data_IF_230721009881
#
_entry.id   IF_230721009881
#
_cell.length_a   1.000
_cell.length_b   1.000
_cell.length_c   1.000
_cell.angle_alpha   90.00
_cell.angle_beta   90.00
_cell.angle_gamma   90.00
#
_symmetry.space_group_name_H-M   'P 1'
#
loop_
_entity.id
_entity.type
_entity.pdbx_description
1 polymer ?
#
# COMPACT_ATOMS: atom_id res chain seq x y z
N UNK A 1 52.08 8.65 -39.76
CA UNK A 1 53.88 8.69 -40.21
C UNK A 1 54.57 8.62 -38.90
N UNK A 2 55.34 7.92 -38.58
CA UNK A 2 56.43 8.12 -37.51
C UNK A 2 56.66 9.12 -36.79
N UNK A 3 57.13 9.03 -35.48
CA UNK A 3 57.82 7.83 -34.80
C UNK A 3 58.38 7.93 -33.52
N UNK A 4 58.17 7.74 -32.15
CA UNK A 4 58.69 6.47 -31.29
C UNK A 4 59.64 7.28 -30.49
N UNK A 5 59.69 7.24 -29.43
CA UNK A 5 60.76 6.74 -28.29
C UNK A 5 60.44 7.43 -26.89
N UNK A 6 60.03 6.53 -25.74
CA UNK A 6 60.56 5.77 -24.55
C UNK A 6 62.23 6.41 -24.20
N UNK A 7 62.30 6.09 -22.76
CA UNK A 7 62.06 6.16 -21.56
C UNK A 7 63.28 6.32 -20.55
N UNK A 8 63.59 5.93 -19.09
CA UNK A 8 62.66 6.07 -17.78
C UNK A 8 63.91 6.16 -16.75
N UNK A 9 63.07 5.88 -15.55
CA UNK A 9 63.34 5.77 -14.08
C UNK A 9 64.19 7.21 -13.21
N UNK A 10 64.07 7.61 -12.31
CA UNK A 10 63.96 7.04 -10.80
C UNK A 10 63.54 7.84 -9.35
N UNK A 11 63.18 6.60 -8.52
CA UNK A 11 62.29 7.18 -7.30
C UNK A 11 63.06 7.80 -6.17
N UNK A 12 62.99 8.73 -5.30
CA UNK A 12 63.19 9.21 -4.36
C UNK A 12 63.38 8.49 -3.26
N UNK A 13 64.57 8.02 -2.24
CA UNK A 13 64.85 7.37 -0.87
C UNK A 13 65.09 7.93 0.08
N UNK A 14 64.19 8.20 1.44
CA UNK A 14 64.40 8.78 2.47
C UNK A 14 63.49 8.42 3.50
N UNK A 15 62.80 7.55 4.65
CA UNK A 15 63.67 6.37 5.45
C UNK A 15 63.21 6.55 6.84
N UNK A 16 63.35 5.42 7.43
CA UNK A 16 62.86 4.91 8.64
C UNK A 16 62.03 5.71 9.80
N UNK A 17 61.04 5.61 11.12
CA UNK A 17 61.90 3.72 11.66
C UNK A 17 59.96 3.24 12.30
N UNK A 18 60.14 2.20 12.26
CA UNK A 18 59.10 1.69 13.73
C UNK A 18 60.12 0.75 14.31
N UNK A 19 59.82 0.50 15.51
CA UNK A 19 60.00 -0.97 16.07
C UNK A 19 58.74 -1.94 16.32
N UNK A 20 59.70 -2.84 16.33
CA UNK A 20 59.21 -4.43 16.40
C UNK A 20 60.06 -5.20 17.56
N UNK A 21 60.13 -5.12 18.60
CA UNK A 21 60.69 -7.24 19.35
C UNK A 21 59.65 -6.89 20.70
N UNK A 22 59.70 -8.45 21.41
CA UNK A 22 59.86 -9.40 20.38
C UNK A 22 59.07 -10.56 21.25
N UNK A 23 58.93 -11.69 20.60
CA UNK A 23 58.44 -12.90 21.30
C UNK A 23 59.36 -14.06 22.95
N UNK A 24 58.61 -13.71 23.21
CA UNK A 24 58.76 -14.57 24.73
C UNK A 24 57.77 -15.77 24.98
N UNK A 25 58.07 -16.98 25.69
CA UNK A 25 57.52 -18.07 25.66
C UNK A 25 57.06 -18.56 26.60
N UNK A 26 55.56 -19.74 26.39
CA UNK A 26 55.61 -20.53 27.57
C UNK A 26 54.85 -20.40 28.62
N UNK A 27 53.41 -20.32 28.98
CA UNK A 27 53.19 -21.65 29.94
C UNK A 27 51.35 -22.10 29.33
N UNK A 28 51.70 -23.39 29.01
CA UNK A 28 50.14 -24.11 28.91
C UNK A 28 49.45 -24.01 30.07
N UNK A 29 48.45 -23.67 30.49
CA UNK A 29 47.13 -24.68 31.50
C UNK A 29 45.99 -24.32 31.21
N UNK A 30 45.90 -25.73 30.37
CA UNK A 30 44.28 -26.12 30.12
C UNK A 30 43.69 -26.76 32.05
N UNK A 31 42.44 -26.32 31.72
CA UNK A 31 41.20 -26.71 32.97
C UNK A 31 39.92 -26.32 32.52
N UNK A 32 39.42 -27.71 31.86
CA UNK A 32 37.85 -27.59 32.30
C UNK A 32 36.96 -29.45 32.63
N UNK A 33 36.41 -29.38 33.63
CA UNK A 33 35.32 -28.49 34.08
C UNK A 33 34.30 -30.09 34.56
N UNK A 34 34.50 -29.88 36.57
CA UNK A 34 33.76 -30.48 37.04
C UNK A 34 32.46 -30.05 38.27
N UNK A 35 32.13 -30.79 38.59
CA UNK A 35 30.49 -30.69 38.28
C UNK A 35 29.47 -30.04 39.63
N UNK A 36 28.32 -30.37 39.35
CA UNK A 36 26.52 -30.00 39.92
C UNK A 36 26.64 -30.39 41.13
N UNK A 37 25.96 -30.16 42.67
CA UNK A 37 24.94 -30.92 43.19
C UNK A 37 24.07 -30.74 42.90
N UNK A 38 22.98 -31.42 42.80
CA UNK A 38 21.79 -31.75 42.98
C UNK A 38 20.90 -31.49 43.75
N UNK A 39 19.16 -31.37 43.80
CA UNK A 39 18.26 -31.55 45.15
C UNK A 39 17.59 -30.42 45.31
N UNK A 40 15.97 -30.43 45.35
CA UNK A 40 15.36 -30.95 45.43
C UNK A 40 13.72 -30.90 44.50
N UNK A 41 13.52 -31.58 43.76
CA UNK A 41 11.95 -31.66 43.41
C UNK A 41 10.60 -31.58 44.19
N UNK A 42 9.94 -30.85 44.14
CA UNK A 42 8.44 -31.13 44.44
C UNK A 42 7.53 -30.82 43.28
N UNK A 43 6.69 -31.45 43.04
CA UNK A 43 5.64 -31.87 42.00
C UNK A 43 4.67 -32.49 42.68
N UNK A 44 2.99 -32.63 42.62
CA UNK A 44 1.82 -31.33 41.95
C UNK A 44 0.63 -31.01 42.99
N UNK A 45 0.04 -30.24 42.19
CA UNK A 45 -1.44 -30.73 42.03
C UNK A 45 -1.91 -29.45 41.92
N UNK A 46 -2.89 -29.62 40.24
CA UNK A 46 -4.27 -29.48 40.90
C UNK A 46 -5.13 -28.12 40.80
N UNK A 47 -5.62 -27.97 39.45
CA UNK A 47 -7.21 -27.07 39.64
C UNK A 47 -7.22 -25.49 39.27
N UNK A 48 -7.57 -25.39 37.92
CA UNK A 48 -8.60 -24.28 37.81
C UNK A 48 -9.42 -23.24 38.59
N UNK A 49 -9.07 -22.10 37.97
CA UNK A 49 -9.22 -21.07 37.68
C UNK A 49 -9.56 -20.37 36.40
N UNK A 50 -10.93 -20.94 35.57
CA UNK A 50 -11.52 -19.88 34.45
C UNK A 50 -11.99 -19.04 35.06
N UNK A 51 -11.04 -17.61 34.43
CA UNK A 51 -11.62 -16.33 34.78
C UNK A 51 -12.34 -15.99 33.18
N UNK A 52 -13.66 -16.09 33.85
CA UNK A 52 -14.97 -14.98 32.33
C UNK A 52 -14.70 -14.06 32.50
N UNK A 53 -14.37 -13.64 30.93
CA UNK A 53 -14.38 -12.56 30.42
C UNK A 53 -15.77 -11.67 30.25
N UNK A 54 -15.55 -10.35 31.34
CA UNK A 54 -17.08 -9.37 31.05
C UNK A 54 -17.52 -9.29 29.08
N UNK A 55 -18.88 -9.76 29.02
CA UNK A 55 -19.29 -9.70 28.30
C UNK A 55 -20.22 -8.10 28.15
N UNK A 56 -19.80 -6.99 27.60
CA UNK A 56 -20.53 -5.64 26.84
C UNK A 56 -22.10 -6.24 26.18
N UNK A 57 -23.14 -5.93 26.67
CA UNK A 57 -23.97 -5.92 26.06
C UNK A 57 -24.36 -4.84 25.40
N UNK A 58 -24.82 -5.40 24.07
CA UNK A 58 -25.15 -4.54 22.69
C UNK A 58 -26.64 -4.14 23.20
N UNK A 59 -26.94 -2.57 23.43
CA UNK A 59 -28.19 -2.00 23.71
C UNK A 59 -29.06 -1.88 22.42
N UNK A 60 -29.84 -2.69 21.85
CA UNK A 60 -30.92 -2.25 21.03
C UNK A 60 -31.88 -0.92 21.44
N UNK A 61 -31.31 0.46 20.25
CA UNK A 61 -32.44 1.80 21.07
C UNK A 61 -33.63 1.35 19.71
N UNK A 62 -34.58 0.92 20.09
CA UNK A 62 -35.73 1.15 19.62
C UNK A 62 -36.32 2.44 19.94
N UNK A 63 -36.62 3.68 19.04
CA UNK A 63 -37.37 4.72 19.04
C UNK A 63 -38.85 4.37 19.06
N UNK A 64 -39.58 4.84 19.96
CA UNK A 64 -41.29 4.63 19.76
C UNK A 64 -40.96 6.05 20.61
N UNK A 65 -41.76 7.02 20.32
CA UNK A 65 -42.50 8.11 20.19
C UNK A 65 -43.21 8.48 19.11
N UNK A 66 -44.58 8.64 19.49
CA UNK A 66 -45.70 8.95 18.51
C UNK A 66 -46.92 10.38 18.52
N UNK A 67 -47.02 10.39 17.89
CA UNK A 67 -48.57 11.24 17.92
C UNK A 67 -47.83 12.71 16.34
N UNK A 68 -48.98 12.57 15.56
CA UNK A 68 -49.72 11.59 15.01
C UNK A 68 -50.78 12.86 14.32
N UNK A 69 -51.98 12.30 13.34
CA UNK A 69 -53.25 12.44 13.43
C UNK A 69 -53.17 12.68 11.33
N UNK A 70 -54.32 12.37 10.86
CA UNK A 70 -55.10 12.89 9.43
C UNK A 70 -53.95 12.07 8.46
N UNK A 71 -55.22 10.95 7.43
CA UNK A 71 -56.28 10.84 7.64
C UNK A 71 -56.38 10.31 5.59
N UNK A 72 -57.51 9.89 5.72
CA UNK A 72 -58.17 9.17 4.22
C UNK A 72 -57.04 8.50 3.30
N UNK A 73 -57.80 7.44 2.66
CA UNK A 73 -58.70 7.24 1.88
C UNK A 73 -58.97 5.86 1.29
N UNK A 74 -59.30 4.40 0.80
CA UNK A 74 -59.44 4.16 -0.25
C UNK A 74 -60.18 4.41 -1.25
N UNK A 75 -60.59 3.55 -2.27
CA UNK A 75 -60.34 2.35 -2.79
C UNK A 75 -59.60 2.31 -4.08
N UNK A 76 -58.78 1.61 -4.74
CA UNK A 76 -59.32 0.09 -5.62
C UNK A 76 -59.18 0.35 -7.29
N UNK A 77 -59.60 -0.98 -8.26
CA UNK A 77 -59.40 -1.30 -9.14
C UNK A 77 -57.72 -1.24 -10.07
N UNK A 78 -57.44 -2.60 -10.05
CA UNK A 78 -58.08 -3.72 -10.82
C UNK A 78 -58.25 -3.11 -12.52
N UNK A 79 -57.49 -4.41 -13.14
CA UNK A 79 -57.97 -4.18 -14.79
C UNK A 79 -56.40 -4.81 -15.66
N UNK A 80 -56.69 -5.56 -16.12
CA UNK A 80 -55.47 -6.39 -17.76
C UNK A 80 -55.95 -6.03 -18.59
N UNK A 81 -55.11 -6.24 -19.62
CA UNK A 81 -55.13 -6.69 -21.20
C UNK A 81 -55.14 -5.56 -21.93
N UNK A 82 -54.46 -5.53 -22.88
CA UNK A 82 -53.83 -6.46 -24.37
C UNK A 82 -53.63 -5.77 -25.47
N UNK A 83 -52.71 -6.59 -26.11
CA UNK A 83 -52.58 -6.81 -27.84
C UNK A 83 -52.69 -5.69 -29.06
N UNK A 84 -51.57 -5.87 -29.57
CA UNK A 84 -51.68 -6.00 -31.23
C UNK A 84 -51.46 -5.03 -31.87
N UNK A 85 -50.70 -4.72 -33.05
CA UNK A 85 -51.00 -4.37 -33.94
C UNK A 85 -50.54 -3.20 -35.05
N UNK A 86 -49.66 -3.01 -35.89
CA UNK A 86 -49.23 -3.82 -37.36
C UNK A 86 -48.25 -3.12 -37.77
N UNK A 87 -48.28 -3.74 -39.22
CA UNK A 87 -47.18 -3.26 -39.70
C UNK A 87 -47.67 -2.20 -41.29
N UNK A 88 -46.79 -1.86 -42.03
CA UNK A 88 -47.10 -1.25 -43.18
C UNK A 88 -46.02 -1.13 -43.95
N UNK A 89 -45.90 -1.31 -45.41
CA UNK A 89 -44.78 -1.01 -45.85
C UNK A 89 -44.64 -0.44 -47.50
N UNK A 90 -43.70 -0.44 -47.88
CA UNK A 90 -44.10 0.37 -49.61
C UNK A 90 -44.09 1.70 -50.20
N UNK A 91 -43.23 2.35 -50.85
CA UNK A 91 -42.12 2.18 -52.04
C UNK A 91 -42.01 2.82 -52.83
N UNK A 92 -40.69 2.89 -53.43
CA UNK A 92 -40.34 3.66 -54.54
C UNK A 92 -39.97 5.80 -54.68
N UNK A 93 -39.68 5.90 -55.82
CA UNK A 93 -38.43 5.44 -56.89
C UNK A 93 -37.58 6.43 -57.11
N UNK A 94 -36.42 6.62 -57.70
CA UNK A 94 -36.24 7.66 -58.67
C UNK A 94 -36.35 8.89 -59.43
N UNK A 95 -35.62 10.00 -59.11
CA UNK A 95 -34.97 10.88 -60.91
C UNK A 95 -34.14 11.46 -60.58
N UNK A 96 -32.83 11.96 -61.14
CA UNK A 96 -32.22 12.89 -60.72
C UNK A 96 -31.53 13.59 -62.14
N UNK A 97 -31.08 15.25 -62.08
CA UNK A 97 -30.47 16.04 -62.31
C UNK A 97 -29.81 17.13 -62.41
N UNK A 98 -28.62 17.34 -63.04
CA UNK A 98 -27.56 18.11 -63.01
C UNK A 98 -27.10 19.18 -63.92
N UNK A 99 -26.10 20.03 -64.71
CA UNK A 99 -25.91 21.12 -63.30
C UNK A 99 -26.12 22.51 -64.35
N UNK A 100 -25.33 23.66 -64.19
CA UNK A 100 -23.87 24.06 -63.68
C UNK A 100 -23.48 25.49 -63.09
N UNK A 101 -22.74 26.67 -63.53
CA UNK A 101 -21.05 25.98 -63.53
C UNK A 101 -20.22 26.82 -61.90
N UNK A 102 -19.03 26.70 -62.34
CA UNK A 102 -18.35 26.73 -61.01
C UNK A 102 -18.04 28.92 -60.90
N UNK A 103 -17.42 29.06 -59.94
CA UNK A 103 -16.28 29.59 -59.12
C UNK A 103 -15.47 29.44 -58.28
N UNK A 104 -13.84 29.16 -58.58
CA UNK A 104 -13.32 28.56 -57.36
C UNK A 104 -12.96 29.93 -56.31
N UNK A 105 -12.09 29.01 -55.51
CA UNK A 105 -10.81 29.44 -54.75
C UNK A 105 -10.30 28.58 -53.48
N UNK A 106 -9.17 28.03 -54.06
CA UNK A 106 -8.38 27.80 -52.96
C UNK A 106 -8.32 26.84 -51.86
N UNK A 107 -8.05 25.64 -51.39
CA UNK A 107 -7.88 24.69 -50.09
C UNK A 107 -6.93 25.67 -49.39
N UNK A 108 -6.64 25.38 -48.22
CA UNK A 108 -6.06 25.17 -47.19
C UNK A 108 -6.35 24.92 -46.07
N UNK A 109 -6.17 23.53 -45.30
CA UNK A 109 -6.42 22.31 -44.62
C UNK A 109 -6.41 23.14 -43.59
N UNK A 110 -7.86 22.29 -42.61
CA UNK A 110 -7.37 21.99 -40.71
C UNK A 110 -8.73 21.34 -40.70
N UNK A 111 -8.25 19.82 -41.05
CA UNK A 111 -9.32 18.80 -40.42
C UNK A 111 -9.00 18.32 -39.01
N UNK A 112 -8.59 18.89 -37.94
CA UNK A 112 -8.86 18.21 -36.45
C UNK A 112 -10.54 17.45 -36.51
N UNK A 113 -10.93 16.63 -36.24
CA UNK A 113 -12.59 16.67 -35.82
C UNK A 113 -12.59 16.28 -34.26
N UNK A 114 -13.46 17.34 -34.02
CA UNK A 114 -13.59 17.93 -32.37
C UNK A 114 -14.35 16.11 -32.16
N UNK A 115 -13.85 15.41 -31.46
CA UNK A 115 -14.78 14.36 -30.72
C UNK A 115 -15.59 15.23 -29.46
N UNK A 116 -16.52 14.95 -30.07
CA UNK A 116 -17.86 15.54 -28.94
C UNK A 116 -17.61 13.97 -27.72
N UNK A 117 -17.56 14.36 -26.47
CA UNK A 117 -17.52 13.74 -25.42
C UNK A 117 -18.81 13.11 -25.72
N UNK A 118 -19.08 11.63 -25.56
CA UNK A 118 -20.03 11.05 -25.61
C UNK A 118 -20.79 10.83 -24.10
N UNK A 119 -21.92 11.99 -23.29
CA UNK A 119 -22.06 11.92 -22.29
C UNK A 119 -22.77 10.41 -21.96
N UNK A 120 -21.96 9.26 -21.48
CA UNK A 120 -22.67 7.80 -21.20
C UNK A 120 -24.05 8.15 -20.18
N UNK A 121 -25.04 7.70 -20.18
CA UNK A 121 -25.60 7.82 -19.36
C UNK A 121 -25.16 7.06 -17.97
N UNK A 122 -25.67 7.48 -16.36
CA UNK A 122 -25.26 6.57 -15.61
C UNK A 122 -26.12 5.70 -15.47
N UNK A 123 -25.06 4.40 -14.83
CA UNK A 123 -25.72 3.03 -14.74
C UNK A 123 -26.25 3.08 -13.47
N UNK A 124 -27.26 2.30 -12.98
CA UNK A 124 -28.32 2.35 -12.02
C UNK A 124 -27.83 1.82 -10.53
N UNK A 125 -26.05 1.37 -10.70
CA UNK A 125 -25.70 1.12 -9.41
C UNK A 125 -24.59 1.89 -9.15
N UNK A 126 -24.48 2.85 -8.77
CA UNK A 126 -23.29 3.62 -8.28
C UNK A 126 -23.26 3.42 -6.52
N UNK A 127 -22.49 2.55 -6.22
CA UNK A 127 -21.29 2.48 -5.05
C UNK A 127 -21.36 4.07 -4.91
N UNK A 128 -21.81 4.59 -3.79
CA UNK A 128 -21.22 5.50 -3.59
C UNK A 128 -20.04 5.17 -2.77
N UNK A 129 -18.57 5.19 -3.33
CA UNK A 129 -17.95 4.55 -2.94
C UNK A 129 -16.48 5.89 -2.69
N UNK A 130 -15.88 6.31 -1.97
CA UNK A 130 -15.29 7.45 -1.06
C UNK A 130 -13.81 7.69 -2.46
N UNK A 131 -13.16 8.78 -2.75
CA UNK A 131 -12.51 8.65 -3.36
C UNK A 131 -10.93 8.34 -2.21
N UNK A 132 -10.90 6.68 -2.25
CA UNK A 132 -9.74 6.30 -1.53
C UNK A 132 -8.66 6.76 -1.55
N UNK A 133 -7.33 6.89 -0.90
CA UNK A 133 -6.27 6.74 -0.79
C UNK A 133 -5.85 5.67 -0.29
N UNK A 134 -4.89 4.56 -1.22
CA UNK A 134 -4.56 3.24 -1.12
C UNK A 134 -2.56 3.31 -0.64
N UNK A 135 -2.71 3.60 0.45
CA UNK A 135 -0.87 3.91 0.95
C UNK A 135 -0.20 2.39 1.32
N UNK A 136 0.98 2.11 1.30
CA UNK A 136 1.55 1.16 1.79
C UNK A 136 3.29 1.32 1.71
N UNK A 137 3.45 0.36 2.82
CA UNK A 137 5.37 0.56 3.13
C UNK A 137 5.76 1.61 3.79
N UNK A 138 5.53 2.18 4.59
CA UNK A 138 5.69 3.49 4.95
C UNK A 138 7.15 3.78 5.40
N UNK A 139 7.45 2.83 6.06
CA UNK A 139 8.88 2.25 7.37
C UNK A 139 8.71 3.52 7.44
N UNK A 140 8.51 3.80 8.78
CA UNK A 140 9.19 5.02 9.17
C UNK A 140 9.32 6.72 8.41
N UNK A 141 9.04 6.62 7.44
CA UNK A 141 9.34 7.78 6.25
C UNK A 141 8.93 9.37 6.55
N UNK A 142 8.61 9.87 7.55
CA UNK A 142 7.61 10.67 7.96
C UNK A 142 7.96 12.18 6.56
N UNK A 143 8.77 12.08 5.74
CA UNK A 143 8.78 13.15 5.50
C UNK A 143 7.64 12.78 3.81
N UNK A 144 8.06 11.53 3.13
CA UNK A 144 7.42 10.59 2.86
C UNK A 144 5.83 10.51 3.00
N UNK A 145 5.94 10.08 4.19
CA UNK A 145 4.25 9.83 4.25
C UNK A 145 3.55 11.34 4.60
N UNK A 146 3.77 11.93 5.29
CA UNK A 146 3.03 13.58 5.53
C UNK A 146 2.72 13.83 3.81
N UNK A 147 4.02 14.21 3.26
CA UNK A 147 3.51 14.66 1.99
C UNK A 147 2.59 13.77 1.27
N UNK A 148 2.46 12.02 1.36
CA UNK A 148 1.51 11.54 0.29
C UNK A 148 0.28 11.69 0.93
N UNK A 149 -0.01 11.84 2.31
CA UNK A 149 -1.56 12.07 2.87
C UNK A 149 -1.63 13.33 2.69
N UNK A 150 -1.11 14.54 2.52
CA UNK A 150 -1.30 15.82 1.87
C UNK A 150 -1.74 15.87 0.79
N UNK A 151 -1.15 15.48 -0.46
CA UNK A 151 -1.52 15.19 -1.63
C UNK A 151 -2.44 14.45 -1.88
N UNK A 152 -2.50 13.27 -0.94
CA UNK A 152 -3.97 13.02 -1.44
C UNK A 152 -4.85 13.38 -1.15
N UNK A 153 -4.99 14.01 0.24
CA UNK A 153 -6.23 15.22 0.82
C UNK A 153 -6.34 16.46 -0.46
N UNK A 154 -5.79 16.94 -0.80
CA UNK A 154 -5.77 17.56 -2.17
C UNK A 154 -5.94 17.32 -3.13
N UNK A 155 -5.94 15.84 -3.75
CA UNK A 155 -6.84 15.44 -4.81
C UNK A 155 -8.48 15.24 -4.75
N UNK A 156 -8.69 15.38 -3.32
CA UNK A 156 -10.00 15.22 -2.92
C UNK A 156 -10.28 13.60 -2.47
N UNK A 157 -9.43 12.71 -1.87
CA UNK A 157 -9.69 11.73 -1.05
C UNK A 157 -10.04 12.30 0.37
N UNK A 158 -11.25 11.14 0.66
CA UNK A 158 -11.93 11.05 1.89
C UNK A 158 -11.71 10.05 2.17
N UNK A 159 -10.86 9.04 2.20
CA UNK A 159 -10.60 7.91 2.75
C UNK A 159 -9.40 7.37 2.69
N UNK A 160 -9.09 6.66 3.33
CA UNK A 160 -7.39 6.12 3.88
C UNK A 160 -7.15 4.78 3.80
N UNK A 161 -6.36 3.83 3.25
CA UNK A 161 -6.50 2.33 3.50
C UNK A 161 -4.83 2.50 3.63
N UNK A 162 -4.46 2.06 4.95
CA UNK A 162 -2.80 1.62 4.70
C UNK A 162 -2.67 0.19 4.59
N UNK A 163 -2.22 -0.41 3.41
CA UNK A 163 -1.58 -1.97 3.72
C UNK A 163 -1.00 -2.37 4.24
N UNK A 164 0.15 -1.83 5.82
CA UNK A 164 1.40 -2.44 6.69
C UNK A 164 2.24 -1.57 6.20
N UNK A 165 3.46 -2.13 7.00
CA UNK A 165 4.58 -1.67 6.91
C UNK A 165 4.61 -0.20 7.31
N UNK A 166 3.98 -0.04 8.43
CA UNK A 166 4.03 1.89 8.99
C UNK A 166 5.33 1.84 9.43
N UNK A 167 6.19 0.70 10.16
CA UNK A 167 7.44 0.87 10.91
C UNK A 167 8.41 -0.36 10.04
N UNK A 168 9.53 0.43 10.94
CA UNK A 168 11.07 -0.32 9.90
C UNK A 168 11.65 0.35 9.08
N UNK A 169 12.61 -0.05 9.06
CA UNK A 169 13.83 0.88 7.94
C UNK A 169 14.13 2.22 8.63
N UNK A 170 12.87 3.04 8.17
CA UNK A 170 13.13 4.47 8.84
C UNK A 170 13.04 5.27 10.21
N UNK A 171 13.60 6.60 10.74
CA UNK A 171 14.00 6.85 11.89
C UNK A 171 12.83 7.66 12.46
N UNK A 172 11.71 7.37 12.13
CA UNK A 172 10.19 7.97 12.76
C UNK A 172 9.44 7.41 12.67
N UNK A 173 9.24 5.63 13.16
CA UNK A 173 8.34 5.06 13.36
C UNK A 173 6.91 5.44 14.39
N UNK A 174 7.52 6.17 15.26
CA UNK A 174 5.51 6.80 16.08
C UNK A 174 5.39 7.82 15.52
N UNK A 175 5.66 8.58 14.61
CA UNK A 175 5.12 9.25 14.17
C UNK A 175 4.35 9.25 12.84
N UNK A 176 4.93 8.28 12.35
CA UNK A 176 4.39 7.19 11.21
C UNK A 176 2.96 6.57 12.03
N UNK A 177 2.95 6.18 12.85
CA UNK A 177 1.73 5.26 13.89
C UNK A 177 0.82 6.38 14.00
N UNK A 178 1.44 7.66 14.74
CA UNK A 178 0.08 8.55 14.63
C UNK A 178 -0.64 8.83 13.71
N UNK A 179 -0.01 9.08 12.25
CA UNK A 179 -0.72 9.42 11.44
C UNK A 179 -1.27 8.52 11.07
N UNK A 180 -0.93 7.54 10.79
CA UNK A 180 -2.24 6.34 10.74
C UNK A 180 -2.97 6.28 11.42
N UNK A 181 -3.02 6.44 12.63
CA UNK A 181 -3.96 6.31 13.65
C UNK A 181 -4.89 7.32 13.56
N UNK A 182 -4.15 8.33 13.21
CA UNK A 182 -5.30 9.86 12.53
C UNK A 182 -6.29 9.58 11.77
N UNK A 183 -5.74 8.81 10.68
CA UNK A 183 -6.37 8.63 9.26
C UNK A 183 -7.12 7.61 8.46
N UNK A 184 -6.29 6.20 9.02
CA UNK A 184 -6.64 4.97 9.17
C UNK A 184 -7.23 4.12 9.83
N UNK A 185 -8.35 4.69 10.81
CA UNK A 185 -8.91 3.74 11.38
C UNK A 185 -10.19 4.38 11.59
N UNK A 186 -11.69 3.24 11.94
CA UNK A 186 -12.61 3.79 12.56
C UNK A 186 -12.90 4.90 13.56
N UNK A 187 -13.50 6.07 13.14
CA UNK A 187 -13.60 7.14 13.23
C UNK A 187 -12.29 8.07 13.38
N UNK A 188 -11.81 8.14 12.23
CA UNK A 188 -10.71 8.90 11.05
C UNK A 188 -11.16 10.06 10.91
N UNK A 189 -10.24 11.05 11.36
CA UNK A 189 -10.30 12.36 11.60
C UNK A 189 -10.06 13.22 10.59
N UNK A 190 -10.32 14.44 10.23
CA UNK A 190 -9.42 15.26 9.28
C UNK A 190 -8.18 14.89 9.41
N UNK A 191 -7.03 15.21 8.12
CA UNK A 191 -5.82 15.66 8.73
C UNK A 191 -5.73 16.96 8.41
N UNK A 192 -5.33 17.40 8.95
CA UNK A 192 -4.62 19.37 9.58
C UNK A 192 -6.26 20.09 8.92
N UNK A 193 -5.64 21.20 8.16
CA UNK A 193 -7.07 21.64 7.66
C UNK A 193 -7.73 21.02 6.33
N UNK A 194 -7.09 20.17 6.11
CA UNK A 194 -8.38 19.12 5.61
C UNK A 194 -10.29 18.71 5.56
N UNK A 195 -10.79 18.33 4.90
CA UNK A 195 -11.93 17.34 4.69
C UNK A 195 -12.41 16.34 5.94
N UNK A 196 -13.09 16.64 6.22
CA UNK A 196 -13.56 15.30 7.09
C UNK A 196 -13.14 13.99 6.46
N UNK A 197 -12.56 12.90 7.13
CA UNK A 197 -12.62 11.92 6.54
C UNK A 197 -13.65 10.51 6.89
N UNK A 198 -13.77 9.56 5.59
CA UNK A 198 -14.49 8.52 5.93
C UNK A 198 -13.87 7.27 6.95
N UNK A 199 -14.24 6.29 7.48
CA UNK A 199 -13.91 5.18 8.10
C UNK A 199 -12.83 4.61 7.42
N UNK A 200 -11.50 4.80 7.50
CA UNK A 200 -10.24 3.97 7.05
C UNK A 200 -9.91 2.58 7.26
N UNK A 201 -8.92 1.94 6.81
CA UNK A 201 -8.11 0.89 7.91
C UNK A 201 -6.84 0.93 7.50
N UNK A 202 -6.39 0.29 8.65
CA UNK A 202 -4.60 -0.27 8.65
C UNK A 202 -4.59 -1.87 8.80
N UNK A 203 -3.76 -2.35 8.09
CA UNK A 203 -3.21 -3.93 8.00
C UNK A 203 -1.69 -3.61 8.62
N UNK A 204 -1.84 -5.25 8.83
CA UNK A 204 -0.52 -5.80 9.19
C UNK A 204 0.72 -6.23 8.05
N UNK A 205 1.54 -5.56 8.16
CA UNK A 205 2.68 -5.94 7.40
C UNK A 205 3.78 -6.96 7.67
N UNK A 206 4.85 -7.10 7.29
CA UNK A 206 5.50 -7.99 8.01
C UNK A 206 6.45 -7.41 8.32
N UNK A 207 6.18 -6.14 9.07
CA UNK A 207 7.55 -5.46 9.48
C UNK A 207 6.86 -5.60 11.16
N UNK A 208 5.80 -5.22 10.85
CA UNK A 208 4.36 -5.19 12.37
C UNK A 208 4.50 -6.61 12.91
N UNK A 209 4.16 -7.80 12.15
CA UNK A 209 4.80 -9.14 12.29
C UNK A 209 5.67 -9.58 12.70
N UNK A 210 6.67 -9.09 12.31
CA UNK A 210 8.56 -9.29 13.03
C UNK A 210 8.36 -8.30 14.18
N UNK A 211 8.05 -7.34 14.36
CA UNK A 211 8.22 -6.67 15.60
C UNK A 211 7.50 -7.40 16.90
N UNK A 212 5.82 -7.81 16.66
CA UNK A 212 5.37 -8.29 17.50
C UNK A 212 5.84 -10.23 17.69
N UNK A 213 6.44 -10.39 16.71
CA UNK A 213 6.67 -11.90 16.88
C UNK A 213 8.30 -11.92 17.13
N UNK A 214 9.08 -12.52 16.14
CA UNK A 214 10.43 -12.34 15.79
C UNK A 214 10.82 -12.08 14.53
N UNK A 215 12.38 -11.67 14.13
CA UNK A 215 12.64 -11.09 13.39
C UNK A 215 13.43 -11.83 12.86
N UNK A 216 13.81 -13.10 13.04
CA UNK A 216 14.94 -14.24 13.02
C UNK A 216 14.82 -14.44 11.09
N UNK A 217 13.97 -14.50 10.44
CA UNK A 217 13.90 -14.94 9.10
C UNK A 217 14.37 -13.57 7.93
N UNK A 218 14.47 -12.55 8.88
CA UNK A 218 15.30 -10.96 8.12
C UNK A 218 16.34 -11.18 8.29
N UNK A 219 17.18 -10.23 7.29
CA UNK A 219 18.49 -9.75 6.92
C UNK A 219 19.07 -9.16 7.92
N UNK A 220 20.20 -9.57 8.46
CA UNK A 220 20.75 -8.92 9.68
C UNK A 220 20.67 -7.19 9.66
N UNK A 221 20.82 -6.85 8.45
CA UNK A 221 19.80 -5.15 8.53
C UNK A 221 19.06 -4.93 8.87
N UNK A 222 18.13 -5.66 8.26
CA UNK A 222 16.65 -5.40 8.12
C UNK A 222 15.95 -5.37 9.60
N UNK A 223 16.68 -6.71 10.05
CA UNK A 223 16.47 -7.04 11.64
C UNK A 223 16.94 -6.24 13.00
N UNK A 224 18.09 -5.28 12.49
CA UNK A 224 18.70 -4.45 13.33
C UNK A 224 17.84 -3.11 13.54
N UNK A 225 16.81 -3.01 12.44
CA UNK A 225 16.04 -2.05 11.80
C UNK A 225 14.94 -2.08 13.01
N UNK A 226 14.23 -3.59 13.04
CA UNK A 226 13.02 -3.94 13.76
C UNK A 226 13.61 -3.90 15.46
N UNK A 227 14.52 -4.36 15.44
CA UNK A 227 15.35 -4.39 16.99
C UNK A 227 14.89 -2.65 17.70
N UNK A 228 16.13 -2.00 16.87
CA UNK A 228 15.71 -0.68 17.02
C UNK A 228 14.46 -0.45 17.53
N UNK A 229 13.23 -0.03 16.46
CA UNK A 229 12.23 0.26 15.68
C UNK A 229 11.13 -0.22 17.42
N UNK A 230 11.24 -1.19 18.17
CA UNK A 230 10.67 -2.00 19.19
C UNK A 230 11.20 -1.45 20.24
N UNK A 231 12.52 -0.83 20.73
CA UNK A 231 12.89 0.10 21.71
C UNK A 231 12.31 1.34 21.26
N UNK A 232 12.40 1.96 20.35
CA UNK A 232 12.18 3.71 20.16
C UNK A 232 10.22 3.93 20.21
N UNK A 233 9.91 2.23 20.36
CA UNK A 233 8.11 2.27 20.56
C UNK A 233 8.38 2.41 21.58
N UNK A 234 8.90 1.32 22.68
CA UNK A 234 9.23 1.47 24.55
C UNK A 234 9.46 2.68 24.63
N UNK A 235 10.61 3.39 24.30
CA UNK A 235 11.01 4.99 25.06
C UNK A 235 10.08 5.77 24.54
N UNK A 236 8.70 5.76 23.85
CA UNK A 236 7.90 7.03 24.03
C UNK A 236 7.19 7.36 24.88
N UNK A 237 7.50 8.90 25.25
CA UNK A 237 7.33 9.80 26.23
C UNK A 237 6.31 10.69 25.91
N UNK A 238 5.01 10.43 27.04
CA UNK A 238 4.73 10.33 28.02
C UNK A 238 4.36 8.09 28.12
N UNK A 239 4.66 7.38 29.01
CA UNK A 239 5.46 6.13 28.64
C UNK A 239 3.57 5.26 28.30
N UNK A 240 2.44 5.52 28.65
CA UNK A 240 1.17 5.36 28.37
C UNK A 240 0.74 5.46 26.82
N UNK A 241 2.05 6.53 26.15
CA UNK A 241 1.91 6.70 24.48
C UNK A 241 2.10 5.31 24.05
N UNK A 242 3.36 4.88 24.27
CA UNK A 242 3.88 3.49 24.29
C UNK A 242 2.83 2.31 24.34
N UNK A 243 2.16 2.28 24.98
CA UNK A 243 0.95 0.93 25.26
C UNK A 243 0.06 1.05 23.97
N UNK A 244 -0.17 2.44 23.42
CA UNK A 244 -1.29 3.01 22.90
C UNK A 244 -0.55 2.43 21.13
N UNK A 245 0.51 2.70 20.87
CA UNK A 245 1.56 1.91 19.77
C UNK A 245 1.22 0.28 19.90
N UNK A 246 1.06 -0.70 20.86
CA UNK A 246 1.22 -1.85 21.15
C UNK A 246 0.13 -2.49 20.78
N UNK A 247 -0.81 -1.85 21.83
CA UNK A 247 -2.14 -2.14 21.39
C UNK A 247 -2.60 -2.10 20.39
N UNK A 248 -2.29 -0.83 19.60
CA UNK A 248 -2.95 -0.86 18.11
C UNK A 248 -2.01 -1.74 16.82
N UNK A 249 -1.00 -1.83 16.94
CA UNK A 249 0.09 -2.97 16.28
C UNK A 249 -0.31 -4.38 16.46
N UNK A 250 -0.73 -4.51 17.54
CA UNK A 250 -1.49 -5.45 17.94
C UNK A 250 -2.64 -6.44 17.63
N UNK A 251 -3.85 -5.51 17.40
CA UNK A 251 -5.19 -5.44 16.51
C UNK A 251 -5.44 -5.32 15.35
N UNK A 252 -4.05 -4.79 14.84
CA UNK A 252 -3.53 -5.16 13.13
C UNK A 252 -4.29 -6.30 12.14
N UNK A 253 -5.20 -6.05 11.54
CA UNK A 253 -5.36 -7.40 10.40
C UNK A 253 -4.73 -8.25 9.65
N UNK A 254 -4.43 -8.81 9.04
CA UNK A 254 -4.25 -9.65 8.14
C UNK A 254 -4.04 -9.37 7.02
N UNK A 255 -5.48 -9.13 6.63
CA UNK A 255 -6.30 -8.84 5.44
C UNK A 255 -7.91 -8.16 5.89
N UNK A 256 -8.27 -7.00 5.14
CA UNK A 256 -9.88 -7.06 5.09
C UNK A 256 -10.36 -6.84 3.76
N UNK A 257 -11.33 -6.89 3.48
CA UNK A 257 -12.68 -6.49 2.49
C UNK A 257 -13.59 -5.32 3.05
N UNK A 258 -13.79 -4.34 1.85
CA UNK A 258 -15.00 -3.56 1.92
C UNK A 258 -15.87 -3.91 0.94
N UNK A 259 -16.92 -3.83 0.39
CA UNK A 259 -18.14 -4.10 -0.56
C UNK A 259 -17.65 -4.03 -1.79
N UNK A 260 -16.52 -3.51 -2.20
CA UNK A 260 -15.62 -3.44 -3.78
C UNK A 260 -14.50 -4.09 -3.69
N UNK A 261 -13.73 -3.76 -2.66
CA UNK A 261 -12.33 -4.47 -2.85
C UNK A 261 -11.50 -5.07 -1.49
N UNK A 262 -10.63 -5.73 -1.69
CA UNK A 262 -9.64 -7.02 -1.06
C UNK A 262 -8.72 -5.94 -0.21
N UNK A 263 -7.86 -6.09 0.54
CA UNK A 263 -6.56 -5.26 1.27
C UNK A 263 -5.75 -6.87 1.49
N UNK A 264 -4.88 -6.97 1.64
CA UNK A 264 -3.85 -7.33 2.35
C UNK A 264 -2.29 -6.59 1.83
N UNK A 265 -1.44 -7.19 2.51
CA UNK A 265 -0.37 -6.51 2.77
C UNK A 265 0.87 -7.36 1.46
N UNK A 266 1.11 -8.55 1.84
CA UNK A 266 1.79 -9.32 1.17
C UNK A 266 0.84 -10.02 -0.46
N UNK A 267 0.25 -10.57 -0.38
CA UNK A 267 -0.42 -11.09 -1.51
C UNK A 267 -1.77 -11.76 -0.82
N UNK A 268 -3.17 -11.80 -1.92
CA UNK A 268 -4.31 -12.53 -1.79
C UNK A 268 -4.29 -14.16 -0.84
N UNK A 269 -3.06 -14.76 -1.36
CA UNK A 269 -3.23 -16.07 -0.55
C UNK A 269 -2.56 -16.33 0.77
N UNK A 270 -1.21 -15.12 0.78
CA UNK A 270 -0.21 -15.22 1.95
C UNK A 270 -0.52 -13.67 2.45
N UNK A 271 -1.56 -13.11 2.81
CA UNK A 271 -1.35 -11.95 3.19
C UNK A 271 -0.27 -10.79 3.84
N UNK A 272 0.56 -11.54 4.48
CA UNK A 272 1.65 -10.71 5.01
C UNK A 272 3.32 -11.11 4.53
N UNK A 273 3.18 -12.13 4.21
CA UNK A 273 4.88 -12.45 3.73
C UNK A 273 4.88 -12.82 2.06
N UNK A 274 4.04 -13.41 1.78
CA UNK A 274 4.27 -13.58 -0.16
C UNK A 274 4.64 -12.05 -1.01
N UNK A 275 5.79 -12.21 -1.24
CA UNK A 275 6.20 -11.05 -2.16
C UNK A 275 5.47 -11.26 -3.56
N UNK A 276 4.95 -10.64 -4.54
CA UNK A 276 4.23 -10.81 -5.89
C UNK A 276 4.81 -9.54 -6.48
N UNK A 277 6.17 -9.93 -7.43
CA UNK A 277 6.71 -9.33 -8.04
C UNK A 277 6.63 -9.19 -9.70
N UNK A 278 6.64 -8.37 -10.59
CA UNK A 278 6.45 -8.47 -11.97
C UNK A 278 6.84 -9.34 -12.50
N UNK A 279 7.81 -9.90 -12.23
CA UNK A 279 8.84 -11.33 -12.79
C UNK A 279 7.53 -12.93 -12.54
N UNK A 280 6.65 -12.42 -11.41
CA UNK A 280 6.10 -13.11 -10.82
C UNK A 280 4.61 -14.00 -12.21
N UNK A 281 4.39 -12.89 -12.99
CA UNK A 281 3.38 -13.05 -14.11
C UNK A 281 3.65 -14.52 -14.87
N UNK A 282 4.80 -14.86 -15.33
CA UNK A 282 5.28 -15.69 -15.97
C UNK A 282 4.98 -16.89 -15.46
N UNK A 283 5.06 -17.24 -13.81
CA UNK A 283 4.14 -18.19 -13.17
C UNK A 283 2.74 -18.20 -12.91
N UNK A 284 2.26 -19.01 -13.79
CA UNK A 284 0.35 -19.26 -13.97
C UNK A 284 0.08 -19.64 -12.81
N UNK A 285 1.21 -20.45 -12.22
CA UNK A 285 0.56 -21.77 -11.36
C UNK A 285 0.22 -20.52 -9.69
N UNK A 286 1.27 -20.04 -9.61
CA UNK A 286 1.19 -18.71 -8.44
C UNK A 286 0.24 -17.53 -8.65
N UNK A 287 0.39 -17.35 -9.58
CA UNK A 287 -0.79 -16.27 -10.67
C UNK A 287 -2.14 -17.05 -10.35
N UNK A 288 -2.75 -17.61 -10.85
CA UNK A 288 -3.71 -18.54 -10.36
C UNK A 288 -4.30 -18.99 -8.67
N UNK A 289 -3.41 -19.13 -8.36
CA UNK A 289 -3.64 -19.40 -6.78
C UNK A 289 -3.74 -18.14 -5.72
N UNK A 290 -3.52 -17.13 -6.50
CA UNK A 290 -4.00 -15.51 -5.74
C UNK A 290 -4.86 -14.95 -6.45
N UNK A 291 -5.42 -15.25 -7.59
CA UNK A 291 -6.27 -15.05 -8.36
C UNK A 291 -7.48 -15.53 -7.22
N UNK A 292 -7.36 -16.91 -7.18
CA UNK A 292 -8.05 -17.85 -6.26
C UNK A 292 -9.04 -17.79 -5.06
N UNK A 293 -7.63 -17.13 -4.17
CA UNK A 293 -8.13 -16.53 -2.68
C UNK A 293 -8.67 -15.13 -2.82
N UNK A 294 -8.60 -14.51 -4.17
CA UNK A 294 -9.26 -13.47 -4.13
C UNK A 294 -11.30 -13.08 -3.91
N UNK A 295 -11.68 -12.69 -2.39
CA UNK A 295 -13.00 -12.51 -1.99
C UNK A 295 -13.81 -11.15 -2.81
N UNK A 296 -13.09 -10.62 -3.25
CA UNK A 296 -13.55 -9.57 -4.19
C UNK A 296 -12.78 -9.55 -5.75
N UNK A 297 -13.40 -9.03 -6.70
CA UNK A 297 -12.90 -8.46 -8.26
C UNK A 297 -11.54 -7.47 -8.05
N UNK A 298 -11.25 -7.26 -7.24
CA UNK A 298 -9.92 -6.23 -7.20
C UNK A 298 -9.44 -6.15 -5.60
N UNK A 299 -8.09 -6.87 -5.50
CA UNK A 299 -7.14 -6.70 -4.41
C UNK A 299 -6.35 -5.53 -4.43
N UNK A 300 -6.01 -4.77 -3.78
CA UNK A 300 -5.17 -3.77 -3.26
C UNK A 300 -3.67 -4.73 -2.74
N UNK A 301 -2.39 -5.06 -2.81
CA UNK A 301 -1.23 -5.21 -2.29
C UNK A 301 -0.35 -4.28 -1.89
N UNK A 302 0.59 -4.50 -1.08
CA UNK A 302 1.72 -3.96 -0.72
C UNK A 302 2.98 -4.35 -0.90
N UNK A 303 3.89 -4.43 -0.36
CA UNK A 303 5.41 -5.48 0.60
C UNK A 303 6.29 -5.92 -0.60
N UNK A 304 6.13 -5.73 -1.90
CA UNK A 304 6.93 -5.69 -2.81
C UNK A 304 7.84 -4.32 -3.17
N UNK A 305 7.10 -3.21 -3.08
CA UNK A 305 7.46 -2.02 -3.28
C UNK A 305 7.51 -1.43 -4.46
N UNK A 306 6.69 -1.77 -5.70
CA UNK A 306 6.73 -2.29 -6.72
C UNK A 306 5.74 -1.85 -7.46
N UNK A 307 5.28 -1.23 -8.19
CA UNK A 307 3.59 -0.57 -8.38
C UNK A 307 3.33 -1.26 -9.64
N UNK A 308 2.03 -2.04 -9.68
CA UNK A 308 1.79 -3.17 -10.86
C UNK A 308 0.36 -3.54 -10.49
N UNK A 309 -0.06 -3.42 -12.07
CA UNK A 309 -1.63 -3.68 -11.87
C UNK A 309 -1.31 -5.64 -12.74
N UNK A 310 -1.78 -6.75 -12.25
CA UNK A 310 -1.81 -7.92 -12.90
C UNK A 310 -3.75 -8.08 -12.65
N UNK A 311 -3.88 -8.29 -13.86
CA UNK A 311 -5.40 -9.45 -14.41
C UNK A 311 -4.96 -10.67 -14.66
N UNK A 312 -6.30 -11.20 -14.66
CA UNK A 312 -6.29 -12.92 -14.24
C UNK A 312 -6.50 -13.50 -16.42
N UNK A 313 -6.59 -12.77 -16.88
CA UNK A 313 -6.48 -12.66 -18.26
C UNK A 313 -4.98 -12.32 -18.62
N UNK A 314 -4.02 -12.26 -17.78
CA UNK A 314 -2.91 -12.13 -18.04
C UNK A 314 -1.79 -11.04 -18.58
N UNK A 315 -3.29 -10.03 -18.74
CA UNK A 315 -2.90 -8.01 -18.82
C UNK A 315 -1.50 -7.99 -17.43
N UNK A 316 -1.00 -7.22 -17.72
CA UNK A 316 0.36 -6.81 -16.93
C UNK A 316 0.79 -5.52 -16.71
N UNK A 317 0.41 -4.44 -16.03
CA UNK A 317 0.49 -3.09 -16.00
C UNK A 317 1.74 -2.77 -15.11
N UNK A 318 3.12 -2.16 -15.26
CA UNK A 318 3.86 -1.04 -14.22
C UNK A 318 3.77 0.16 -14.50
N UNK A 319 3.27 0.60 -13.59
CA UNK A 319 2.98 2.45 -13.64
C UNK A 319 5.02 2.97 -13.86
N UNK A 320 4.68 4.06 -14.09
CA UNK A 320 6.32 4.42 -14.03
C UNK A 320 5.88 5.89 -13.73
N UNK A 321 4.50 6.71 -13.69
CA UNK A 321 4.82 8.06 -13.64
C UNK A 321 3.26 8.09 -12.50
N UNK A 322 3.32 9.54 -12.14
CA UNK A 322 1.42 9.60 -12.09
C UNK A 322 0.72 9.78 -13.10
N UNK A 323 -0.06 8.31 -12.82
CA UNK A 323 -1.06 8.09 -13.80
C UNK A 323 -1.95 7.65 -14.20
N UNK A 324 -3.15 7.54 -14.92
CA UNK A 324 -4.43 7.01 -15.04
C UNK A 324 -5.65 7.79 -15.57
N UNK A 325 -7.31 7.37 -15.28
CA UNK A 325 -7.76 6.19 -15.11
C UNK A 325 -6.91 5.14 -15.29
N UNK A 326 -6.77 3.71 -14.74
CA UNK A 326 -7.32 2.23 -15.22
C UNK A 326 -8.75 1.94 -15.06
N UNK A 327 -9.57 1.44 -15.97
CA UNK A 327 -10.60 0.67 -15.48
C UNK A 327 -10.44 -0.41 -14.79
N UNK A 328 -10.77 -0.15 -13.59
CA UNK A 328 -10.70 -1.60 -12.37
C UNK A 328 -12.21 -2.26 -12.35
N UNK A 329 -13.36 -1.07 -13.08
CA UNK A 329 -14.72 -1.79 -13.93
C UNK A 329 -14.71 -3.44 -14.52
N UNK A 330 -14.20 -4.03 -14.09
CA UNK A 330 -13.95 -5.41 -14.84
C UNK A 330 -15.25 -5.91 -14.53
N UNK A 331 -15.67 -7.00 -16.04
CA UNK A 331 -16.75 -7.90 -16.37
C UNK A 331 -16.57 -8.78 -15.13
N UNK A 332 -17.92 -9.38 -15.21
CA UNK A 332 -18.28 -10.21 -14.29
C UNK A 332 -17.37 -11.07 -14.02
N UNK A 333 -16.61 -11.75 -12.78
CA UNK A 333 -15.96 -12.82 -12.82
C UNK A 333 -14.67 -12.21 -13.82
N UNK A 334 -14.00 -11.24 -13.67
CA UNK A 334 -12.59 -11.21 -14.20
C UNK A 334 -12.05 -10.23 -12.81
N UNK A 335 -10.54 -10.84 -12.67
CA UNK A 335 -10.38 -9.88 -11.13
C UNK A 335 -9.09 -9.48 -11.88
N UNK A 336 -8.33 -8.43 -10.95
CA UNK A 336 -7.48 -7.55 -10.73
C UNK A 336 -6.65 -7.61 -9.43
N UNK A 337 -5.30 -7.74 -9.23
CA UNK A 337 -4.12 -7.65 -7.95
C UNK A 337 -3.75 -6.64 -8.22
N UNK A 338 -3.27 -5.10 -7.57
CA UNK A 338 -2.97 -4.26 -7.22
C UNK A 338 -1.77 -3.98 -6.39
N UNK A 339 -1.03 -4.15 -7.04
CA UNK A 339 0.66 -3.88 -6.05
C UNK A 339 0.60 -2.22 -5.91
N UNK A 340 0.26 -1.14 -5.05
CA UNK A 340 0.26 0.30 -5.05
C UNK A 340 1.76 1.09 -4.84
N UNK A 341 2.78 0.41 -5.37
CA UNK A 341 4.51 0.72 -4.85
C UNK A 341 4.52 0.70 -3.52
N UNK A 342 5.60 1.89 -2.91
CA UNK A 342 5.95 1.75 -1.11
C UNK A 342 5.82 3.54 -1.38
N UNK A 343 5.82 4.40 0.19
CA UNK A 343 5.08 5.46 -0.28
C UNK A 343 6.90 5.58 0.77
N UNK A 344 7.49 4.99 1.83
CA UNK A 344 8.37 5.23 2.07
C UNK A 344 9.54 4.66 1.52
N UNK A 345 9.90 3.93 0.79
CA UNK A 345 10.85 2.99 0.32
C UNK A 345 11.01 2.15 -0.87
N UNK A 346 10.63 2.79 -2.07
CA UNK A 346 10.05 2.56 -3.60
C UNK A 346 11.15 1.64 -3.56
N UNK A 347 11.51 0.24 -4.77
CA UNK A 347 11.70 -0.49 -4.93
C UNK A 347 12.16 -0.96 -6.54
N UNK A 348 11.64 -0.10 -7.26
CA UNK A 348 11.31 -0.02 -8.95
C UNK A 348 12.48 0.59 -9.65
N UNK A 349 13.84 1.22 -9.03
CA UNK A 349 14.92 2.14 -9.06
C UNK A 349 14.47 3.58 -9.59
N UNK A 350 12.97 3.98 -8.99
CA UNK A 350 12.83 5.07 -9.12
C UNK A 350 12.72 6.03 -7.42
N UNK A 351 12.95 6.43 -6.85
CA UNK A 351 13.33 7.84 -5.73
C UNK A 351 11.88 7.79 -5.36
N UNK A 352 10.82 8.26 -5.96
CA UNK A 352 9.74 9.01 -6.10
C UNK A 352 8.98 8.02 -5.29
N UNK A 353 8.06 8.57 -3.95
CA UNK A 353 6.87 7.99 -2.91
C UNK A 353 6.08 7.50 -4.27
N UNK A 354 5.48 6.22 -4.18
CA UNK A 354 4.42 5.75 -4.80
C UNK A 354 3.06 5.22 -3.85
N UNK A 355 1.81 6.17 -4.18
CA UNK A 355 0.17 5.17 -3.70
C UNK A 355 -0.28 5.34 -4.50
N UNK A 356 -2.12 4.82 -4.58
CA UNK A 356 -3.20 4.78 -5.65
C UNK A 356 -4.20 5.54 -4.77
N UNK A 357 -5.35 6.07 -5.79
CA UNK A 357 -6.24 6.34 -5.67
C UNK A 357 -7.37 6.06 -6.13
N UNK A 358 -8.43 5.54 -5.75
CA UNK A 358 -9.55 4.33 -6.02
C UNK A 358 -10.79 5.08 -5.59
N UNK A 359 -11.96 5.27 -6.85
CA UNK A 359 -13.17 5.53 -6.52
C UNK A 359 -14.36 4.59 -6.83
N UNK A 360 -13.57 3.46 -6.27
CA UNK A 360 -14.62 1.99 -6.85
C UNK A 360 -14.54 1.83 -8.28
N UNK A 361 -14.04 2.13 -8.88
CA UNK A 361 -13.96 1.54 -10.16
C UNK A 361 -12.57 2.06 -11.04
N UNK A 362 -12.58 3.55 -11.45
CA UNK A 362 -11.11 4.36 -11.71
C UNK A 362 -9.84 3.88 -10.38
N UNK A 363 -8.71 3.62 -11.55
CA UNK A 363 -7.34 3.46 -10.52
C UNK A 363 -6.52 4.49 -10.53
N UNK A 364 -5.78 5.37 -9.82
CA UNK A 364 -4.81 6.04 -10.33
C UNK A 364 -3.45 5.88 -9.36
N UNK A 365 -2.25 5.73 -10.34
CA UNK A 365 -1.22 5.76 -9.56
C UNK A 365 -0.75 7.19 -9.68
N UNK A 366 0.21 7.40 -8.16
CA UNK A 366 0.93 8.88 -7.77
C UNK A 366 2.13 8.61 -6.98
N UNK A 367 3.06 9.72 -8.28
CA UNK A 367 3.96 9.26 -7.99
C UNK A 367 5.18 11.12 -7.78
N UNK A 368 5.67 11.26 -6.30
CA UNK A 368 6.13 12.48 -5.94
C UNK A 368 7.46 12.30 -5.72
N UNK A 369 7.79 13.36 -5.97
CA UNK A 369 9.16 13.35 -5.10
C UNK A 369 8.94 14.30 -3.45
N UNK A 370 10.05 13.76 -2.76
CA UNK A 370 10.09 13.79 -1.33
C UNK A 370 11.38 14.29 -0.81
N UNK A 371 11.43 14.83 -0.17
CA UNK A 371 13.14 15.18 0.39
C UNK A 371 13.69 13.81 1.37
N UNK A 372 14.25 12.95 0.33
CA UNK A 372 14.59 11.80 0.66
C UNK A 372 15.98 12.13 1.23
N UNK A 373 16.62 13.16 1.57
CA UNK A 373 18.27 13.42 1.94
C UNK A 373 17.89 13.31 3.28
N UNK A 374 16.74 14.31 3.53
CA UNK A 374 16.26 14.53 4.93
C UNK A 374 16.01 13.36 5.49
N UNK A 375 14.99 12.40 4.98
CA UNK A 375 15.22 11.36 5.65
C UNK A 375 16.44 10.36 6.10
N UNK A 376 17.19 10.24 4.62
CA UNK A 376 18.51 9.32 5.11
C UNK A 376 19.35 10.40 5.76
N UNK A 377 19.17 11.50 6.26
CA UNK A 377 20.27 12.19 7.44
C UNK A 377 19.11 11.59 8.82
N UNK A 378 18.25 11.81 8.78
CA UNK A 378 17.80 11.11 9.90
C UNK A 378 17.84 9.78 10.19
N UNK A 379 18.36 8.69 9.44
CA UNK A 379 18.43 7.04 9.57
C UNK A 379 19.67 7.71 10.18
N UNK A 380 20.75 7.95 9.14
CA UNK A 380 22.03 8.34 9.95
C UNK A 380 22.53 8.80 11.15
N UNK A 381 21.11 9.65 11.51
CA UNK A 381 21.59 10.15 12.91
C UNK A 381 21.37 9.36 14.00
N UNK A 382 21.22 8.08 13.61
CA UNK A 382 21.11 6.66 14.62
C UNK A 382 22.16 5.57 14.25
N UNK A 383 22.89 5.61 15.27
CA UNK A 383 23.76 4.90 15.64
C UNK A 383 23.74 2.90 15.14
N UNK A 384 21.98 2.55 15.76
CA UNK A 384 21.65 1.37 16.00
C UNK A 384 20.97 1.14 14.54
N UNK A 385 20.80 2.29 13.21
CA UNK A 385 20.37 1.69 12.22
C UNK A 385 20.68 1.67 11.08
N UNK A 386 21.94 1.24 10.07
CA UNK A 386 22.34 0.68 8.84
C UNK A 386 22.32 1.72 7.87
N UNK A 387 23.42 2.51 7.61
CA UNK A 387 23.84 3.32 6.81
C UNK A 387 23.17 3.00 5.31
N UNK A 388 22.85 1.90 4.93
CA UNK A 388 22.66 1.44 3.79
C UNK A 388 21.32 1.37 3.56
N UNK A 389 20.39 1.51 4.91
CA UNK A 389 18.70 2.00 4.65
C UNK A 389 18.69 3.56 4.14
N UNK A 390 19.76 4.27 4.35
CA UNK A 390 19.59 6.00 4.19
C UNK A 390 20.30 5.97 2.86
N UNK A 391 21.17 5.02 2.03
CA UNK A 391 21.25 4.96 0.76
C UNK A 391 20.62 4.68 -0.04
N UNK A 392 19.87 3.85 0.03
CA UNK A 392 18.79 2.82 -1.02
C UNK A 392 17.74 3.98 -0.85
N UNK A 393 17.21 5.17 -0.12
CA UNK A 393 16.17 5.97 -0.61
C UNK A 393 16.69 6.30 -1.81
N UNK A 394 17.92 7.05 -2.34
CA UNK A 394 17.97 8.19 -3.36
C UNK A 394 18.15 7.28 -4.74
N UNK A 395 18.52 6.30 -4.73
CA UNK A 395 18.41 4.97 -5.97
C UNK A 395 16.76 4.21 -6.05
N UNK A 396 15.80 4.36 -5.14
CA UNK A 396 14.38 3.58 -5.23
C UNK A 396 14.93 2.12 -4.98
N UNK A 397 16.12 1.51 -3.94
CA UNK A 397 15.90 0.23 -4.15
C UNK A 397 15.48 -0.62 -2.71
#
# INVERSE_FOLDING_TARGET
MARVSAAPVRPDPRGAAAPAFGAGDLERRSLTPRPRPAGRGFVPDGALHRARRPRFPRTLVAAVVGCGVRGRAFPGFSGADARRGSIGIATGATWGTLPPPRVGTIILGSNLPAQRAAHRAPSPHRVDYPLTAIISDLHGNVPAVELAIRDACERGARRFVCLGDVVGYGARPRACLDMVMQICVPGARQWKDGGALEDGLCLRGNHEDALLNSAEDFNPKARAAIEWTRDEINRAEPRERSYVYWDFLSELMAKECDEVAMFAHGSPREPVREYMLPRDMIDRGKMEANFNCMERDVCFIGHSHVPAVYYDDERFYQPTQTEGPYDLALEKGKKAIVNVGSVGQPRDADPRLSYALFDGRSLWFVRLEYDHSRAADEIRAIPELPDYLADRLAVGR
#
